data_IF_536004575247
#
_entry.id   IF_536004575247
#
_cell.length_a   1.000
_cell.length_b   1.000
_cell.length_c   1.000
_cell.angle_alpha   90.00
_cell.angle_beta   90.00
_cell.angle_gamma   90.00
#
_symmetry.space_group_name_H-M   'P 1'
#
loop_
_entity.id
_entity.type
_entity.pdbx_description
1 polymer ?
#
# COMPACT_ATOMS: atom_id res chain seq x y z
N UNK A 1 3.63 63.03 38.63
CA UNK A 1 3.28 62.31 39.68
C UNK A 1 2.65 61.23 38.54
N UNK A 2 3.19 59.83 38.91
CA UNK A 2 2.69 58.47 39.28
C UNK A 2 2.06 57.94 38.19
N UNK A 3 1.75 57.06 37.27
CA UNK A 3 2.57 55.69 38.13
C UNK A 3 2.57 54.89 36.85
N UNK A 4 3.00 53.59 36.40
CA UNK A 4 2.67 52.25 35.66
C UNK A 4 1.82 51.58 35.44
N UNK A 5 1.77 50.93 34.00
CA UNK A 5 0.74 49.50 33.76
C UNK A 5 1.92 49.26 32.27
N UNK A 6 2.76 47.90 33.01
CA UNK A 6 3.07 46.86 31.54
C UNK A 6 1.63 46.33 31.21
N UNK A 7 1.68 46.38 30.02
CA UNK A 7 1.19 44.88 29.22
C UNK A 7 2.26 44.35 28.45
N UNK A 8 2.79 43.19 28.53
CA UNK A 8 2.63 42.39 27.95
C UNK A 8 2.37 41.56 26.94
N UNK A 9 2.99 40.80 26.04
CA UNK A 9 1.86 39.70 25.01
C UNK A 9 1.65 40.38 23.61
N UNK A 10 1.40 39.81 22.67
CA UNK A 10 2.21 38.82 22.26
C UNK A 10 2.76 38.19 20.65
N UNK A 11 3.66 38.00 20.73
CA UNK A 11 4.53 37.44 19.45
C UNK A 11 3.36 36.26 18.58
N UNK A 12 2.94 36.36 17.65
CA UNK A 12 1.86 35.68 17.12
C UNK A 12 2.01 35.78 15.50
N UNK A 13 3.23 34.82 15.15
CA UNK A 13 3.05 34.17 14.29
C UNK A 13 2.23 33.66 13.44
N UNK A 14 1.44 33.92 12.53
CA UNK A 14 0.28 33.36 12.05
C UNK A 14 0.77 33.09 10.29
N UNK A 15 2.20 31.93 10.53
CA UNK A 15 2.38 31.23 9.22
C UNK A 15 1.11 30.36 9.20
N UNK A 16 0.23 30.94 7.98
CA UNK A 16 -0.77 29.96 7.85
C UNK A 16 -0.14 28.67 7.73
N UNK A 17 -0.06 27.65 8.11
CA UNK A 17 0.58 26.07 8.54
C UNK A 17 -0.08 25.75 6.76
N UNK A 18 0.47 25.29 5.96
CA UNK A 18 0.15 25.02 4.71
C UNK A 18 -0.38 23.41 5.20
N UNK A 19 -1.50 22.92 5.48
CA UNK A 19 -2.34 21.95 5.98
C UNK A 19 -1.79 21.10 4.74
N UNK A 20 -0.55 20.70 4.45
CA UNK A 20 0.06 19.40 4.08
C UNK A 20 -0.85 18.20 4.35
N UNK A 21 -1.61 18.57 3.72
CA UNK A 21 -2.64 16.67 4.12
C UNK A 21 -1.19 15.99 3.29
N UNK A 22 -0.21 14.98 4.04
CA UNK A 22 0.57 14.77 3.62
C UNK A 22 0.12 13.22 3.21
N UNK A 23 1.04 13.72 1.34
CA UNK A 23 0.83 12.66 0.40
C UNK A 23 1.25 11.51 1.16
N UNK A 24 0.42 11.20 1.67
CA UNK A 24 1.27 9.50 1.82
C UNK A 24 1.42 8.35 0.41
N UNK A 25 2.48 9.31 -0.33
CA UNK A 25 2.30 8.84 -1.44
C UNK A 25 3.78 7.68 -1.16
N UNK A 26 2.86 6.68 -0.93
CA UNK A 26 4.08 5.03 -0.94
C UNK A 26 4.97 5.64 -2.16
N UNK A 27 6.27 6.36 -2.23
CA UNK A 27 7.33 6.44 -3.17
C UNK A 27 7.85 4.95 -3.57
N UNK A 28 7.22 4.26 -4.09
CA UNK A 28 7.63 2.78 -4.20
C UNK A 28 9.36 2.94 -4.15
N UNK A 29 9.08 1.86 -3.07
CA UNK A 29 10.69 1.48 -2.66
C UNK A 29 11.53 0.24 -2.86
N UNK A 30 11.01 -0.13 -4.48
CA UNK A 30 11.85 -1.44 -4.95
C UNK A 30 13.21 -0.60 -5.25
N UNK A 31 14.51 -1.38 -4.74
CA UNK A 31 15.51 -1.38 -5.50
C UNK A 31 15.24 -0.93 -7.30
N UNK A 32 16.09 -0.09 -7.75
CA UNK A 32 16.31 0.04 -8.86
C UNK A 32 16.99 -1.75 -9.83
N UNK A 33 16.42 -1.96 -10.85
CA UNK A 33 16.77 -2.93 -11.76
C UNK A 33 16.06 -4.08 -11.65
N UNK A 34 14.83 -4.06 -10.51
CA UNK A 34 14.10 -5.23 -10.19
C UNK A 34 12.73 -5.01 -11.26
N UNK A 35 12.00 -6.24 -11.02
CA UNK A 35 10.55 -6.15 -11.50
C UNK A 35 9.43 -5.17 -9.96
N UNK A 36 8.85 -4.84 -10.04
CA UNK A 36 8.27 -4.68 -9.08
C UNK A 36 6.19 -4.85 -8.97
N UNK A 37 5.59 -5.50 -7.90
CA UNK A 37 4.50 -5.63 -8.00
C UNK A 37 4.13 -4.94 -7.02
N UNK A 38 2.59 -3.93 -7.34
CA UNK A 38 1.58 -3.18 -6.24
C UNK A 38 0.45 -3.44 -6.21
N UNK A 39 0.06 -3.66 -4.91
CA UNK A 39 -1.19 -4.55 -4.44
C UNK A 39 -1.65 -3.27 -3.92
N UNK A 40 -3.11 -3.01 -4.38
CA UNK A 40 -4.56 -2.99 -3.32
C UNK A 40 -5.22 -3.90 -2.40
N UNK A 41 -5.31 -4.00 -1.25
CA UNK A 41 -6.30 -4.40 -0.18
C UNK A 41 -7.04 -3.75 0.15
N UNK A 42 -8.38 -4.54 -0.13
CA UNK A 42 -9.11 -3.65 0.54
C UNK A 42 -10.15 -4.61 1.41
N UNK A 43 -10.60 -4.15 2.76
CA UNK A 43 -11.17 -4.72 3.54
C UNK A 43 -13.02 -3.73 3.60
N UNK A 44 -14.25 -4.50 2.94
CA UNK A 44 -14.82 -3.86 2.81
C UNK A 44 -15.95 -4.86 2.09
N UNK A 45 -17.17 -4.88 2.80
CA UNK A 45 -18.06 -5.78 2.68
C UNK A 45 -19.40 -5.03 1.38
N UNK A 46 -19.45 -6.32 0.24
CA UNK A 46 -20.61 -6.12 -0.90
C UNK A 46 -21.07 -7.12 -0.98
N UNK A 47 -21.96 -7.07 -2.00
CA UNK A 47 -22.47 -8.54 -2.70
C UNK A 47 -21.39 -9.27 -3.27
N UNK A 48 -20.46 -9.37 -3.83
CA UNK A 48 -19.45 -10.24 -4.38
C UNK A 48 -18.07 -10.66 -2.98
N UNK A 49 -18.57 -9.70 -1.70
CA UNK A 49 -17.66 -10.64 -0.58
C UNK A 49 -16.76 -9.10 -0.11
N UNK A 50 -16.43 -9.63 1.37
CA UNK A 50 -15.85 -9.23 2.05
C UNK A 50 -14.04 -8.37 1.96
N UNK A 51 -13.65 -8.69 0.97
CA UNK A 51 -12.09 -8.81 0.70
C UNK A 51 -11.81 -8.44 -1.15
N UNK A 52 -11.50 -6.89 -1.64
CA UNK A 52 -11.17 -7.09 -2.74
C UNK A 52 -9.86 -6.64 -3.01
N UNK A 53 -8.91 -7.12 -4.14
CA UNK A 53 -7.28 -6.99 -4.23
C UNK A 53 -7.37 -6.45 -5.75
N UNK A 54 -6.85 -5.52 -6.07
CA UNK A 54 -6.38 -4.78 -7.00
C UNK A 54 -4.71 -5.36 -7.17
N UNK A 55 -3.87 -5.59 -8.46
CA UNK A 55 -2.36 -6.28 -8.24
C UNK A 55 -2.27 -5.06 -9.84
N UNK A 56 -1.16 -4.63 -9.56
CA UNK A 56 -0.33 -4.15 -10.83
C UNK A 56 1.08 -4.28 -10.92
N UNK A 57 1.37 -4.67 -12.08
CA UNK A 57 2.95 -5.83 -12.30
C UNK A 57 3.59 -4.92 -13.10
N UNK A 58 4.98 -4.13 -12.77
CA UNK A 58 5.80 -3.32 -13.23
C UNK A 58 6.96 -3.80 -13.71
N UNK A 59 7.53 -3.64 -15.10
CA UNK A 59 9.24 -3.93 -15.18
C UNK A 59 10.20 -3.11 -14.67
N UNK A 60 11.57 -3.57 -14.84
CA UNK A 60 12.88 -2.80 -14.55
C UNK A 60 13.09 -1.38 -14.50
N UNK A 61 12.19 -1.18 -15.76
CA UNK A 61 11.77 0.06 -16.63
C UNK A 61 10.64 1.15 -16.16
N UNK A 62 10.01 0.18 -14.69
CA UNK A 62 8.83 1.07 -14.10
C UNK A 62 7.72 1.18 -15.10
N UNK A 63 7.13 0.07 -16.34
CA UNK A 63 6.50 0.21 -17.38
C UNK A 63 5.19 -0.86 -16.80
N UNK A 64 4.31 -0.56 -16.62
CA UNK A 64 2.99 -1.52 -16.47
C UNK A 64 3.05 -2.54 -17.62
N UNK A 65 3.40 -3.97 -17.23
CA UNK A 65 3.39 -5.18 -18.46
C UNK A 65 2.13 -5.96 -17.67
N UNK A 66 1.41 -5.66 -16.84
CA UNK A 66 0.14 -6.34 -16.03
C UNK A 66 -0.45 -5.94 -15.19
N UNK A 67 -1.80 -5.90 -15.54
CA UNK A 67 -2.72 -5.66 -14.22
C UNK A 67 -4.08 -6.43 -13.79
N UNK A 68 -4.75 -7.21 -13.21
CA UNK A 68 -5.85 -7.55 -12.80
C UNK A 68 -6.30 -6.92 -11.58
N UNK A 69 -7.53 -6.00 -11.79
CA UNK A 69 -8.44 -5.37 -10.76
C UNK A 69 -9.87 -5.85 -10.50
N UNK A 70 -10.05 -5.92 -9.48
CA UNK A 70 -11.41 -6.05 -8.43
C UNK A 70 -11.48 -7.67 -8.30
N UNK A 71 -10.37 -8.31 -7.74
CA UNK A 71 -10.64 -9.83 -7.42
C UNK A 71 -11.20 -9.67 -6.25
N UNK A 72 -12.82 -10.10 -6.13
CA UNK A 72 -13.49 -10.07 -5.12
C UNK A 72 -13.30 -11.57 -4.41
N UNK A 73 -13.71 -11.81 -2.86
CA UNK A 73 -14.08 -12.69 -2.27
C UNK A 73 -13.91 -12.85 -0.75
N UNK A 74 -14.59 -13.80 -0.31
CA UNK A 74 -14.79 -14.13 1.98
C UNK A 74 -13.48 -14.66 1.95
N UNK A 75 -12.22 -14.15 1.57
CA UNK A 75 -11.25 -15.59 1.96
C UNK A 75 -10.02 -14.96 1.23
N UNK A 76 -9.21 -15.96 1.22
CA UNK A 76 -8.39 -16.14 0.50
C UNK A 76 -7.99 -15.89 -1.56
N UNK A 77 -7.93 -14.26 -1.53
CA UNK A 77 -7.74 -14.19 -3.08
C UNK A 77 -7.06 -14.05 -3.65
N UNK A 78 -6.99 -14.82 -4.85
CA UNK A 78 -5.48 -15.02 -5.69
C UNK A 78 -5.71 -14.61 -7.35
N UNK A 79 -4.52 -13.67 -7.41
CA UNK A 79 -3.81 -13.42 -9.30
C UNK A 79 -2.48 -14.40 -9.79
N UNK A 80 -3.03 -14.64 -11.17
CA UNK A 80 -1.84 -14.80 -11.47
C UNK A 80 -1.92 -14.32 -12.82
N UNK A 81 -0.09 -13.77 -13.13
CA UNK A 81 0.11 -12.94 -14.53
C UNK A 81 0.49 -13.96 -15.58
N UNK A 82 -0.43 -13.35 -16.23
CA UNK A 82 -0.37 -13.65 -17.82
C UNK A 82 1.01 -12.73 -18.57
N UNK A 83 1.49 -13.54 -19.64
CA UNK A 83 2.51 -12.98 -20.73
C UNK A 83 4.12 -12.68 -19.92
N UNK A 84 4.58 -12.69 -18.51
CA UNK A 84 5.21 -12.84 -18.22
C UNK A 84 6.32 -13.97 -18.41
N UNK A 85 7.66 -13.75 -18.47
CA UNK A 85 8.50 -14.81 -18.85
C UNK A 85 8.41 -16.15 -17.76
N UNK A 86 7.74 -15.58 -16.42
CA UNK A 86 7.24 -17.17 -15.66
C UNK A 86 6.10 -16.36 -15.31
N UNK A 87 5.23 -17.54 -14.41
CA UNK A 87 3.96 -16.89 -14.00
C UNK A 87 4.37 -16.63 -12.77
N UNK A 88 3.76 -15.18 -12.61
CA UNK A 88 3.86 -14.44 -11.10
C UNK A 88 2.32 -15.06 -10.39
N UNK A 89 2.41 -15.71 -9.58
CA UNK A 89 1.21 -16.16 -8.13
C UNK A 89 1.46 -15.21 -7.26
N UNK A 90 0.02 -14.77 -6.90
CA UNK A 90 -0.32 -13.57 -5.71
C UNK A 90 -1.34 -14.20 -4.48
N UNK A 91 -1.55 -14.36 -3.99
CA UNK A 91 -2.27 -14.75 -2.73
C UNK A 91 -1.87 -13.89 -1.78
N UNK A 92 -3.55 -13.39 -1.38
CA UNK A 92 -3.74 -12.56 -0.16
C UNK A 92 -4.99 -12.80 0.37
N UNK A 93 -4.64 -12.65 2.04
CA UNK A 93 -5.64 -13.15 2.93
C UNK A 93 -5.75 -14.16 2.66
N UNK A 94 -4.92 -15.31 2.81
CA UNK A 94 -4.42 -16.61 3.25
C UNK A 94 -4.71 -16.94 5.03
N UNK A 95 -4.15 -17.81 4.75
CA UNK A 95 -4.31 -18.43 6.18
C UNK A 95 -2.84 -18.44 6.77
N UNK A 96 -1.97 -17.46 7.29
CA UNK A 96 -0.81 -17.39 7.44
C UNK A 96 -0.19 -16.02 7.81
N UNK A 97 1.10 -15.65 8.35
CA UNK A 97 1.94 -14.84 9.15
C UNK A 97 1.84 -13.16 7.96
N UNK A 98 1.59 -13.96 6.99
CA UNK A 98 2.46 -12.68 5.70
C UNK A 98 0.97 -12.36 5.14
N UNK A 99 0.61 -10.66 5.10
CA UNK A 99 -0.24 -10.15 4.15
C UNK A 99 -0.40 -10.55 2.90
N UNK A 100 0.49 -11.20 2.19
CA UNK A 100 0.23 -11.55 0.99
C UNK A 100 1.55 -12.41 0.56
N UNK A 101 1.39 -13.54 -0.25
CA UNK A 101 2.70 -14.19 -0.84
C UNK A 101 2.50 -14.39 -2.44
N UNK A 102 3.67 -14.82 -2.74
CA UNK A 102 4.36 -14.59 -3.81
C UNK A 102 5.16 -15.85 -4.79
N UNK A 103 5.02 -16.48 -5.78
CA UNK A 103 6.10 -17.17 -6.22
C UNK A 103 5.84 -16.98 -7.87
N UNK A 104 7.35 -17.00 -8.13
CA UNK A 104 7.74 -16.38 -9.44
C UNK A 104 9.07 -17.14 -10.46
N UNK A 105 8.64 -18.38 -11.05
CA UNK A 105 9.46 -19.51 -11.54
C UNK A 105 10.19 -20.20 -9.99
N UNK A 106 11.29 -20.18 -9.55
CA UNK A 106 11.81 -21.19 -8.80
C UNK A 106 11.82 -19.86 -7.11
N UNK A 107 11.52 -18.83 -7.57
CA UNK A 107 11.16 -17.55 -5.98
C UNK A 107 10.17 -17.02 -5.48
N UNK A 108 10.12 -17.80 -3.92
CA UNK A 108 8.84 -17.45 -3.45
C UNK A 108 9.31 -16.57 -2.11
N UNK A 109 8.56 -15.88 -1.92
CA UNK A 109 8.06 -14.77 -0.65
C UNK A 109 7.40 -14.31 -0.23
N UNK A 110 7.31 -13.86 1.21
CA UNK A 110 6.18 -13.00 1.73
C UNK A 110 6.17 -11.59 1.47
N UNK A 111 5.39 -10.76 2.12
CA UNK A 111 5.34 -9.56 2.09
C UNK A 111 5.11 -9.12 3.62
N UNK A 112 5.32 -10.02 4.52
CA UNK A 112 5.36 -9.39 5.74
C UNK A 112 4.00 -8.77 6.47
N UNK A 113 4.04 -8.30 7.62
CA UNK A 113 2.96 -8.01 8.17
C UNK A 113 2.47 -6.31 8.19
N UNK A 114 1.16 -5.94 7.86
CA UNK A 114 1.07 -4.23 7.85
C UNK A 114 2.19 -3.13 8.93
N UNK A 115 2.59 -2.46 8.10
CA UNK A 115 3.68 -1.70 8.49
C UNK A 115 4.69 -2.31 8.68
N UNK A 116 5.21 -3.76 7.91
CA UNK A 116 6.34 -3.92 7.77
C UNK A 116 7.31 -3.51 6.71
N UNK A 117 8.56 -3.55 6.54
CA UNK A 117 9.35 -3.45 5.19
C UNK A 117 10.91 -4.47 5.72
N UNK A 118 10.82 -5.73 4.48
CA UNK A 118 11.49 -6.57 4.82
C UNK A 118 12.48 -6.38 3.87
N UNK A 119 13.03 -5.52 3.17
CA UNK A 119 13.44 -5.31 2.13
C UNK A 119 13.61 -5.59 0.82
N UNK A 120 12.39 -6.48 0.51
CA UNK A 120 12.18 -7.12 -0.74
C UNK A 120 10.51 -6.49 -0.98
N UNK A 121 10.11 -6.25 0.28
CA UNK A 121 8.51 -6.33 0.50
C UNK A 121 8.57 -4.56 1.06
N UNK A 122 7.28 -3.58 1.07
CA UNK A 122 7.29 -2.50 2.01
C UNK A 122 5.76 -2.52 2.10
N UNK A 123 5.07 -2.48 3.04
CA UNK A 123 3.49 -2.86 3.24
C UNK A 123 3.41 -1.91 3.97
N UNK A 124 1.92 -0.88 3.72
CA UNK A 124 1.66 0.14 4.14
C UNK A 124 0.68 -0.11 5.88
N UNK A 125 0.04 0.49 5.92
CA UNK A 125 -0.70 0.33 7.21
C UNK A 125 -2.49 0.33 6.45
N UNK A 126 -2.97 -0.28 7.36
CA UNK A 126 -4.73 -0.13 7.20
C UNK A 126 -4.68 1.06 7.20
N UNK A 127 -5.38 2.21 6.34
CA UNK A 127 -6.08 2.87 6.00
C UNK A 127 -7.55 2.93 7.24
N UNK A 128 -7.41 4.05 7.63
CA UNK A 128 -9.13 4.09 8.91
C UNK A 128 -10.02 4.14 7.73
N UNK A 129 -11.23 3.63 7.67
CA UNK A 129 -12.49 3.53 7.04
C UNK A 129 -12.92 5.10 6.82
N UNK A 130 -13.26 5.87 6.24
CA UNK A 130 -13.80 7.27 6.56
C UNK A 130 -15.23 7.19 7.14
N UNK A 131 -15.95 8.25 7.59
CA UNK A 131 -17.24 8.36 7.72
C UNK A 131 -18.36 8.16 6.72
N UNK A 132 -17.84 7.75 6.03
CA UNK A 132 -18.86 7.58 4.68
C UNK A 132 -18.64 6.67 3.91
N UNK A 133 -17.56 5.21 4.60
CA UNK A 133 -17.09 4.07 3.96
C UNK A 133 -16.70 3.24 4.88
N UNK A 134 -17.28 2.26 5.11
CA UNK A 134 -16.77 0.57 5.91
C UNK A 134 -15.32 0.02 5.32
N UNK A 135 -14.90 0.68 3.94
CA UNK A 135 -13.61 -0.19 3.66
C UNK A 135 -12.61 0.60 4.17
N UNK A 136 -11.60 -0.49 4.19
CA UNK A 136 -10.43 -0.06 4.42
C UNK A 136 -9.36 -0.57 3.31
N UNK A 137 -8.32 0.73 3.77
CA UNK A 137 -7.35 0.20 2.55
C UNK A 137 -6.29 -0.21 3.02
N UNK A 138 -5.22 -1.44 2.78
CA UNK A 138 -3.99 -1.16 2.29
C UNK A 138 -3.29 -1.60 1.57
N UNK A 139 -2.44 -0.42 1.52
CA UNK A 139 -1.17 -0.87 0.06
C UNK A 139 0.51 -1.17 0.06
N UNK A 140 1.00 -1.96 -0.47
CA UNK A 140 1.76 -2.72 -0.70
C UNK A 140 2.53 -2.63 -2.05
N UNK A 141 4.55 -2.53 -1.54
CA UNK A 141 4.87 -2.62 -3.29
C UNK A 141 5.78 -3.98 -2.87
N UNK A 142 6.54 -4.57 -3.67
CA UNK A 142 7.09 -5.54 -3.89
C UNK A 142 8.08 -6.00 -5.12
N UNK A 143 9.02 -6.16 -4.46
CA UNK A 143 10.27 -6.43 -6.01
C UNK A 143 10.07 -7.90 -6.19
N UNK A 144 10.84 -8.29 -7.54
CA UNK A 144 11.18 -9.52 -7.77
C UNK A 144 11.96 -9.50 -9.00
N UNK A 145 12.81 -10.48 -9.56
CA UNK A 145 13.75 -10.45 -10.29
C UNK A 145 13.16 -10.20 -12.39
N UNK A 146 13.56 -9.34 -12.90
CA UNK A 146 13.07 -9.34 -14.14
C UNK A 146 14.52 -10.40 -14.98
#
# INVERSE_FOLDING_TARGET
MVSFTSILLLVGLAIAASTAEGDKQLTKRFNGGWCGVHIHLFDGENEKGTHEMNVFVYDGTQQLVWSKESIWGNGLLMAESEGLPAILNINARGAGDDIATFTYGEEKWGAGKPGSNNGRCSVGQWDSPSWTSTTSLLELDCGFSC
#
